data_IF_572105224476
#
_entry.id   IF_572105224476
#
_cell.length_a   1.000
_cell.length_b   1.000
_cell.length_c   1.000
_cell.angle_alpha   90.00
_cell.angle_beta   90.00
_cell.angle_gamma   90.00
#
_symmetry.space_group_name_H-M   'P 1'
#
loop_
_entity.id
_entity.type
_entity.pdbx_description
1 polymer ?
#
# COMPACT_ATOMS: atom_id res chain seq x y z
N UNK A 1 13.94 44.94 47.21
CA UNK A 1 14.05 43.76 46.60
C UNK A 1 13.49 43.55 45.12
N UNK A 2 14.22 43.45 44.19
CA UNK A 2 14.23 42.89 42.73
C UNK A 2 13.83 41.56 42.11
N UNK A 3 12.28 41.30 42.18
CA UNK A 3 11.54 40.14 41.69
C UNK A 3 11.94 39.89 39.91
N UNK A 4 12.63 38.86 39.73
CA UNK A 4 13.06 38.90 38.36
C UNK A 4 11.69 37.93 37.82
N UNK A 5 11.16 38.39 36.60
CA UNK A 5 9.98 37.12 36.04
C UNK A 5 10.81 35.77 35.33
N UNK A 6 11.25 34.51 35.79
CA UNK A 6 11.26 33.11 35.12
C UNK A 6 10.54 33.38 34.07
N UNK A 7 10.49 33.32 33.01
CA UNK A 7 10.04 33.10 31.70
C UNK A 7 10.25 31.65 31.35
N UNK A 8 9.11 30.79 31.85
CA UNK A 8 9.06 29.39 31.62
C UNK A 8 8.96 29.28 29.81
N UNK A 9 9.72 28.67 29.46
CA UNK A 9 10.31 28.62 28.02
C UNK A 9 9.34 27.00 27.62
N UNK A 10 8.33 27.32 27.33
CA UNK A 10 7.34 25.99 26.57
C UNK A 10 8.03 25.07 25.59
N UNK A 11 8.84 24.63 25.67
CA UNK A 11 9.19 23.79 24.75
C UNK A 11 8.53 22.68 24.04
N UNK A 12 7.91 23.36 23.02
CA UNK A 12 6.76 22.12 21.96
C UNK A 12 7.32 21.76 21.49
N UNK A 13 7.86 20.39 22.14
CA UNK A 13 8.40 19.11 21.75
C UNK A 13 7.31 18.28 20.14
N UNK A 14 7.13 18.93 19.06
CA UNK A 14 6.44 18.44 18.12
C UNK A 14 6.97 16.80 18.04
N UNK A 15 6.37 16.13 18.29
CA UNK A 15 6.68 14.69 18.12
C UNK A 15 5.74 14.77 16.15
N UNK A 16 6.52 14.39 15.28
CA UNK A 16 6.21 14.09 14.12
C UNK A 16 5.58 12.58 13.94
N UNK A 17 4.26 12.62 14.29
CA UNK A 17 3.83 11.01 14.11
C UNK A 17 4.35 10.67 12.56
N UNK A 18 5.62 10.22 12.37
CA UNK A 18 5.68 9.19 11.23
C UNK A 18 4.69 8.23 10.83
N UNK A 19 3.66 9.16 9.77
CA UNK A 19 2.81 8.64 8.88
C UNK A 19 3.00 7.45 8.69
N UNK A 20 2.31 5.98 8.52
CA UNK A 20 2.93 4.90 7.90
C UNK A 20 2.90 4.99 6.31
N UNK A 21 1.84 6.26 6.07
CA UNK A 21 1.62 6.20 4.40
C UNK A 21 3.04 6.72 3.92
N UNK A 22 2.89 6.83 2.61
CA UNK A 22 3.54 7.24 2.27
C UNK A 22 4.33 6.33 0.88
N UNK A 23 5.12 6.21 -0.01
CA UNK A 23 6.00 5.38 -0.76
C UNK A 23 6.85 3.99 -0.70
N UNK A 24 6.27 2.98 -0.41
CA UNK A 24 7.10 1.62 -0.25
C UNK A 24 7.66 0.91 -1.70
N UNK A 25 8.78 0.84 -1.37
CA UNK A 25 9.52 0.08 -2.56
C UNK A 25 10.28 -1.13 -2.20
N UNK A 26 10.77 -2.14 -2.94
CA UNK A 26 12.16 -2.96 -2.78
C UNK A 26 13.01 -2.16 -3.15
N UNK A 27 13.28 -1.16 -3.59
CA UNK A 27 14.09 -0.60 -4.08
C UNK A 27 13.32 1.42 -4.17
N UNK A 28 14.03 2.05 -3.81
CA UNK A 28 14.00 3.57 -3.69
C UNK A 28 14.55 4.51 -5.20
N UNK A 29 14.95 4.09 -5.50
CA UNK A 29 15.18 4.41 -7.27
C UNK A 29 13.81 3.96 -8.07
N UNK A 30 14.03 3.93 -9.40
CA UNK A 30 13.29 3.75 -10.49
C UNK A 30 13.38 2.09 -10.76
N UNK A 31 14.13 1.24 -10.15
CA UNK A 31 14.61 0.06 -10.69
C UNK A 31 13.75 -1.13 -10.04
N UNK A 32 13.12 -0.98 -9.19
CA UNK A 32 12.14 -1.86 -8.55
C UNK A 32 10.42 -1.49 -8.62
N UNK A 33 9.49 -2.80 -7.57
CA UNK A 33 8.46 -2.50 -7.64
C UNK A 33 8.35 -0.98 -5.99
N UNK A 34 7.37 -0.49 -6.81
CA UNK A 34 6.93 0.72 -5.71
C UNK A 34 5.34 0.38 -5.26
N UNK A 35 4.93 0.87 -4.58
CA UNK A 35 3.56 1.04 -4.19
C UNK A 35 3.52 2.69 -3.03
N UNK A 36 2.19 3.30 -3.42
CA UNK A 36 1.83 4.71 -2.87
C UNK A 36 0.84 3.87 -2.12
N UNK A 37 0.87 4.05 -0.43
CA UNK A 37 0.08 3.88 0.55
C UNK A 37 -0.53 4.83 0.90
N UNK A 38 -1.70 5.69 0.50
CA UNK A 38 -2.25 6.17 1.11
C UNK A 38 -3.83 6.02 1.28
N UNK A 39 -4.76 7.34 2.18
CA UNK A 39 -5.95 6.88 2.50
C UNK A 39 -7.18 7.50 1.26
N UNK A 40 -6.31 8.13 0.63
CA UNK A 40 -6.97 8.06 -0.55
C UNK A 40 -6.32 7.76 -1.71
N UNK A 41 -7.60 7.17 -2.96
CA UNK A 41 -7.44 6.58 -4.36
C UNK A 41 -6.21 7.11 -5.02
N UNK A 42 -5.19 6.16 -5.27
CA UNK A 42 -4.19 6.18 -6.18
C UNK A 42 -4.16 5.21 -7.05
N UNK A 43 -3.25 5.05 -8.14
CA UNK A 43 -2.90 4.14 -9.37
C UNK A 43 -2.06 2.63 -8.52
N UNK A 44 -2.04 1.49 -8.71
CA UNK A 44 -1.01 0.92 -8.90
C UNK A 44 -1.17 0.08 -10.12
N UNK A 45 0.28 0.30 -10.87
CA UNK A 45 0.37 -1.12 -11.90
C UNK A 45 0.51 -2.61 -11.77
N UNK A 46 -0.41 -3.00 -11.75
CA UNK A 46 -0.25 -4.78 -11.32
C UNK A 46 -0.12 -5.51 -12.65
N UNK A 47 -0.35 -5.29 -13.64
CA UNK A 47 0.76 -6.12 -14.63
C UNK A 47 0.82 -4.73 -15.61
N UNK A 48 1.79 -4.54 -16.55
CA UNK A 48 2.09 -4.00 -17.18
C UNK A 48 1.63 -3.70 -18.77
N UNK A 49 1.04 -2.61 -18.75
CA UNK A 49 0.48 -2.60 -20.19
C UNK A 49 -1.38 -3.24 -20.21
N UNK A 50 -1.68 -4.51 -19.21
CA UNK A 50 -2.36 -4.96 -19.14
C UNK A 50 -3.69 -4.44 -17.99
N UNK A 51 -3.03 -3.95 -16.62
CA UNK A 51 -3.97 -4.19 -15.75
C UNK A 51 -3.77 -2.71 -14.83
N UNK A 52 -4.19 -1.63 -14.70
CA UNK A 52 -3.81 -0.43 -13.76
C UNK A 52 -4.99 -0.32 -13.28
N UNK A 53 -4.84 -0.30 -11.53
CA UNK A 53 -6.46 -0.39 -10.73
C UNK A 53 -6.02 1.03 -9.60
N UNK A 54 -6.99 1.28 -9.32
CA UNK A 54 -7.22 2.34 -8.27
C UNK A 54 -7.41 1.60 -6.83
N UNK A 55 -6.34 2.18 -5.75
CA UNK A 55 -6.17 1.25 -4.70
C UNK A 55 -6.29 2.60 -3.36
N UNK A 56 -7.10 2.35 -2.18
CA UNK A 56 -6.44 3.12 -1.19
C UNK A 56 -6.19 2.17 -0.16
N UNK A 57 -5.44 2.31 0.94
CA UNK A 57 -4.62 2.28 2.17
C UNK A 57 -6.01 2.41 3.66
N UNK A 58 -5.85 1.47 4.60
CA UNK A 58 -6.72 2.05 5.90
C UNK A 58 -5.83 1.15 6.75
N UNK A 59 -5.13 1.81 7.63
CA UNK A 59 -3.94 1.53 8.67
C UNK A 59 -5.39 0.84 10.02
N UNK A 60 -4.80 -0.58 9.92
CA UNK A 60 -5.55 -1.38 10.78
C UNK A 60 -5.15 -1.78 12.46
N UNK A 61 -3.61 -1.26 12.62
CA UNK A 61 -3.14 -1.10 14.19
C UNK A 61 -1.71 -0.66 12.99
N UNK A 62 -0.92 0.28 14.56
CA UNK A 62 0.06 0.83 14.16
C UNK A 62 1.31 -0.14 13.46
N UNK A 63 1.16 -1.35 12.96
CA UNK A 63 2.14 -1.82 11.97
C UNK A 63 1.58 -2.47 11.07
N UNK A 64 -0.01 -2.19 10.69
CA UNK A 64 -0.50 -3.06 9.65
C UNK A 64 -1.53 -2.06 8.72
N UNK A 65 -1.26 -2.51 7.68
CA UNK A 65 -2.34 -1.67 7.00
C UNK A 65 -2.92 -3.05 5.76
N UNK A 66 -3.85 -2.62 5.43
CA UNK A 66 -4.71 -3.55 4.90
C UNK A 66 -5.15 -2.36 3.40
N UNK A 67 -4.82 -2.76 2.29
CA UNK A 67 -5.28 -2.28 0.89
C UNK A 67 -5.81 -2.87 0.20
N UNK A 68 -7.08 -1.77 -0.37
CA UNK A 68 -8.25 -2.20 -0.90
C UNK A 68 -8.59 -1.52 -2.42
N UNK A 69 -9.26 -2.68 -3.48
CA UNK A 69 -9.15 -1.98 -4.45
C UNK A 69 -10.44 -1.03 -4.75
N UNK A 70 -10.59 -0.02 -5.13
CA UNK A 70 -11.20 1.11 -5.56
C UNK A 70 -12.10 0.72 -6.79
N UNK A 71 -11.68 0.68 -8.03
CA UNK A 71 -11.74 0.87 -9.32
C UNK A 71 -10.51 0.16 -10.63
N UNK A 72 -11.10 0.15 -11.68
CA UNK A 72 -10.28 0.00 -12.70
C UNK A 72 -9.53 1.86 -12.85
N UNK A 73 -8.45 1.38 -13.48
CA UNK A 73 -8.13 2.51 -13.91
C UNK A 73 -7.71 2.26 -15.11
N UNK A 74 -6.97 1.85 -15.68
CA UNK A 74 -6.90 0.87 -17.23
C UNK A 74 -6.95 -0.29 -17.45
N UNK A 75 -6.95 -0.83 -18.53
CA UNK A 75 -7.13 -2.14 -18.72
C UNK A 75 -6.31 -2.40 -20.55
N UNK A 76 -5.41 -3.42 -20.25
CA UNK A 76 -5.52 -3.91 -21.67
C UNK A 76 -6.08 -5.24 -21.99
N UNK A 77 -5.57 -5.91 -22.64
CA UNK A 77 -6.42 -7.31 -23.10
C UNK A 77 -6.73 -8.17 -21.96
N UNK A 78 -5.34 -8.30 -21.08
CA UNK A 78 -5.17 -9.51 -20.43
C UNK A 78 -6.32 -9.36 -19.34
N UNK A 79 -6.18 -7.70 -18.86
CA UNK A 79 -7.44 -7.52 -18.06
C UNK A 79 -8.48 -7.28 -18.20
N UNK A 80 -9.30 -7.36 -19.61
CA UNK A 80 -10.72 -7.13 -20.28
C UNK A 80 -11.65 -8.17 -19.80
N UNK A 81 -11.08 -9.41 -19.90
CA UNK A 81 -11.97 -10.75 -19.57
C UNK A 81 -12.31 -10.75 -18.34
N UNK A 82 -11.45 -10.15 -17.13
CA UNK A 82 -12.39 -9.84 -15.73
C UNK A 82 -13.45 -9.46 -15.31
N UNK A 83 -14.38 -9.98 -14.26
CA UNK A 83 -16.04 -9.38 -14.14
C UNK A 83 -15.31 -8.35 -13.02
N UNK A 84 -15.14 -6.98 -13.58
CA UNK A 84 -14.36 -6.06 -12.59
C UNK A 84 -15.66 -5.57 -11.83
N UNK A 85 -17.02 -5.49 -11.97
CA UNK A 85 -18.22 -5.42 -11.63
C UNK A 85 -18.69 -6.05 -10.24
N UNK A 86 -17.80 -7.61 -9.97
CA UNK A 86 -18.12 -8.79 -9.07
C UNK A 86 -16.82 -8.30 -8.14
N UNK A 87 -15.87 -7.67 -8.45
CA UNK A 87 -14.55 -7.65 -7.60
C UNK A 87 -14.91 -6.65 -6.21
N UNK A 88 -14.24 -7.29 -5.07
CA UNK A 88 -14.91 -6.76 -4.23
C UNK A 88 -14.38 -5.45 -3.34
N UNK A 89 -14.64 -4.03 -2.98
CA UNK A 89 -14.11 -3.25 -2.65
C UNK A 89 -13.81 -2.99 -0.99
N UNK A 90 -14.60 -4.13 -0.23
CA UNK A 90 -14.18 -4.43 1.14
C UNK A 90 -13.28 -5.27 1.62
N UNK A 91 -12.90 -6.32 1.05
CA UNK A 91 -11.54 -7.65 1.23
C UNK A 91 -10.08 -6.97 0.25
N UNK A 92 -9.92 -6.80 1.43
CA UNK A 92 -8.38 -6.57 0.96
C UNK A 92 -7.56 -7.09 -0.52
N UNK A 93 -6.86 -6.27 -1.36
CA UNK A 93 -5.95 -6.61 -2.72
C UNK A 93 -4.99 -7.20 -1.47
N UNK A 94 -4.14 -6.24 -0.91
CA UNK A 94 -3.17 -6.62 -0.44
C UNK A 94 -3.09 -6.57 0.90
N UNK A 95 -2.52 -6.73 1.82
CA UNK A 95 -1.58 -6.64 3.40
C UNK A 95 -0.02 -5.94 3.37
N UNK A 96 -0.02 -4.87 4.04
CA UNK A 96 0.99 -4.46 4.36
C UNK A 96 1.62 -4.98 6.26
N UNK A 97 2.49 -5.77 6.52
CA UNK A 97 2.95 -5.49 7.83
C UNK A 97 4.41 -4.79 7.66
N UNK A 98 4.28 -4.28 9.42
CA UNK A 98 5.87 -3.26 8.89
C UNK A 98 6.38 -3.19 10.44
N UNK A 99 7.44 -3.33 10.38
CA UNK A 99 8.61 -2.58 11.98
C UNK A 99 9.26 -1.23 10.94
N UNK A 100 9.41 -0.17 11.48
CA UNK A 100 9.88 0.88 11.55
C UNK A 100 9.80 1.16 9.99
N UNK A 101 11.22 1.03 8.83
CA UNK A 101 10.55 1.26 7.64
C UNK A 101 10.76 -0.07 7.05
N UNK A 102 11.02 -1.09 7.18
CA UNK A 102 10.92 -2.65 7.17
C UNK A 102 9.54 -3.23 6.65
N UNK A 103 9.11 -3.69 5.07
CA UNK A 103 7.86 -3.62 5.40
C UNK A 103 7.57 -4.77 4.84
N UNK A 104 6.92 -5.97 4.93
CA UNK A 104 6.05 -7.37 4.26
C UNK A 104 4.68 -6.79 3.53
N UNK A 105 5.07 -6.80 2.19
CA UNK A 105 3.83 -6.75 1.30
C UNK A 105 3.24 -8.13 0.93
N UNK A 106 1.94 -8.39 1.23
CA UNK A 106 1.34 -9.59 0.80
C UNK A 106 0.31 -9.86 -0.30
N UNK A 107 0.50 -9.42 -1.33
CA UNK A 107 -0.78 -9.25 -2.04
C UNK A 107 -1.64 -10.62 -1.94
N UNK A 108 -2.88 -10.57 -2.02
CA UNK A 108 -4.07 -11.26 -2.14
C UNK A 108 -4.87 -12.06 -2.91
N UNK A 109 -4.59 -10.81 -4.41
CA UNK A 109 -5.12 -11.02 -5.61
C UNK A 109 -6.22 -10.05 -5.47
N UNK A 110 -7.53 -10.30 -6.40
CA UNK A 110 -9.19 -9.76 -6.62
C UNK A 110 -9.68 -10.72 -5.86
N UNK A 111 -10.77 -10.40 -5.27
CA UNK A 111 -12.05 -11.12 -4.51
C UNK A 111 -12.77 -10.92 -4.90
N UNK A 112 -13.67 -12.42 -5.63
CA UNK A 112 -14.63 -12.52 -6.78
C UNK A 112 -15.77 -12.63 -5.57
N UNK A 113 -16.57 -11.89 -5.51
CA UNK A 113 -18.11 -11.65 -4.99
C UNK A 113 -18.88 -13.21 -5.00
N UNK A 114 -19.07 -13.26 -6.31
CA UNK A 114 -19.69 -14.04 -6.82
C UNK A 114 -19.32 -15.49 -6.70
N UNK A 115 -18.03 -15.54 -6.78
CA UNK A 115 -17.41 -16.87 -6.32
C UNK A 115 -16.78 -17.21 -5.11
N UNK A 116 -16.82 -16.09 -4.14
CA UNK A 116 -16.29 -15.95 -2.63
C UNK A 116 -14.98 -16.22 -2.92
N UNK A 117 -14.23 -16.02 -3.44
CA UNK A 117 -12.78 -16.67 -3.86
C UNK A 117 -11.82 -15.87 -4.43
N UNK A 118 -10.06 -15.47 -4.00
CA UNK A 118 -9.68 -14.64 -4.50
C UNK A 118 -8.71 -15.09 -5.38
N UNK A 119 -8.85 -14.59 -6.98
CA UNK A 119 -8.09 -15.51 -7.88
C UNK A 119 -6.79 -14.15 -8.42
N UNK A 120 -6.05 -14.09 -9.36
CA UNK A 120 -4.74 -13.36 -9.94
C UNK A 120 -3.53 -13.08 -8.84
N UNK A 121 -3.53 -14.27 -7.91
CA UNK A 121 -2.53 -14.20 -7.17
C UNK A 121 -1.53 -14.29 -7.00
N UNK A 122 -0.96 -15.06 -8.02
CA UNK A 122 0.46 -15.32 -8.56
C UNK A 122 0.67 -14.57 -9.96
N UNK A 123 0.09 -13.49 -10.56
CA UNK A 123 0.06 -13.18 -11.92
C UNK A 123 0.63 -11.92 -12.07
N UNK A 124 0.34 -10.57 -10.70
CA UNK A 124 0.92 -9.51 -10.96
C UNK A 124 2.27 -9.61 -11.25
N UNK A 125 2.93 -8.81 -12.38
CA UNK A 125 4.66 -8.58 -12.08
C UNK A 125 5.01 -8.47 -11.38
N UNK A 126 4.56 -7.87 -10.49
CA UNK A 126 5.77 -7.66 -9.23
C UNK A 126 5.55 -8.37 -8.73
N UNK A 127 4.75 -9.64 -8.02
CA UNK A 127 4.81 -10.68 -7.67
C UNK A 127 6.14 -11.74 -8.32
N UNK A 128 5.27 -11.72 -9.17
CA UNK A 128 6.66 -13.09 -10.29
C UNK A 128 7.96 -12.40 -9.73
N UNK A 129 8.34 -11.11 -10.09
CA UNK A 129 9.53 -10.67 -9.83
C UNK A 129 10.17 -10.32 -8.60
N UNK A 130 9.21 -10.04 -7.70
CA UNK A 130 9.75 -9.60 -6.16
C UNK A 130 9.46 -10.12 -5.35
N UNK A 131 8.35 -12.06 -5.41
CA UNK A 131 8.02 -12.00 -4.08
C UNK A 131 9.04 -13.59 -3.90
N UNK A 132 9.37 -13.63 -3.06
CA UNK A 132 9.74 -14.56 -1.70
C UNK A 132 8.99 -15.33 -1.15
N UNK A 133 8.12 -16.74 -1.62
CA UNK A 133 7.13 -17.34 -0.59
C UNK A 133 6.00 -16.47 -0.47
N UNK A 134 5.44 -15.63 -1.09
CA UNK A 134 4.26 -14.85 -1.42
C UNK A 134 4.58 -13.59 -0.33
N UNK A 135 5.62 -13.44 -0.19
CA UNK A 135 5.73 -12.07 0.63
C UNK A 135 6.88 -11.50 -0.33
N UNK A 136 6.86 -9.73 -0.13
CA UNK A 136 7.32 -8.79 -1.02
C UNK A 136 8.20 -8.08 -0.34
N UNK A 137 9.52 -7.73 0.29
CA UNK A 137 9.83 -7.20 0.99
C UNK A 137 10.10 -5.54 0.81
N UNK A 138 9.56 -4.53 0.91
CA UNK A 138 9.49 -2.91 1.19
C UNK A 138 10.17 -2.71 2.27
N UNK A 139 10.23 -1.20 1.42
CA UNK A 139 11.19 -0.05 2.31
C UNK A 139 10.30 0.86 2.00
N UNK A 140 10.78 1.76 3.48
CA UNK A 140 9.23 3.10 3.03
C UNK A 140 10.72 3.67 2.72
N UNK A 141 10.25 4.50 1.10
CA UNK A 141 11.05 5.40 0.25
C UNK A 141 10.45 7.21 1.10
N UNK A 142 11.48 7.64 1.09
CA UNK A 142 11.47 9.13 1.51
C UNK A 142 11.12 9.18 3.12
N UNK A 143 11.91 10.28 3.99
CA UNK A 143 11.50 10.58 5.01
C UNK A 143 11.52 12.10 4.95
#
# INVERSE_FOLDING_TARGET
MKIWPFILLFISVTTHANSNFGRWGTTCDDDGFSININDKPNSLIVNDNQIVINIHAKEIDKNKINIYYDSVADLGRGGMNFDWKNISQIKPVAELSFIKQKGELRWKGFYDNKRSKYFWISDPDFVQSYSEGGVIKLHKCGI
#
